data_IF_801469427120
#
_entry.id   IF_801469427120
#
_cell.length_a   1.000
_cell.length_b   1.000
_cell.length_c   1.000
_cell.angle_alpha   90.00
_cell.angle_beta   90.00
_cell.angle_gamma   90.00
#
_symmetry.space_group_name_H-M   'P 1'
#
loop_
_entity.id
_entity.type
_entity.pdbx_description
1 polymer ?
#
# COMPACT_ATOMS: atom_id res chain seq x y z
N UNK A 1 37.03 -29.94 -25.19
CA UNK A 1 37.47 -29.58 -24.26
C UNK A 1 36.16 -30.10 -22.63
N UNK A 2 36.22 -30.96 -22.54
CA UNK A 2 37.04 -30.81 -21.07
C UNK A 2 37.50 -29.92 -19.72
N UNK A 3 36.68 -29.92 -18.75
CA UNK A 3 36.93 -30.89 -17.36
C UNK A 3 35.60 -30.91 -16.75
N UNK A 4 34.49 -31.40 -16.24
CA UNK A 4 34.86 -32.70 -15.29
C UNK A 4 35.35 -32.36 -13.71
N UNK A 5 34.43 -32.60 -12.95
CA UNK A 5 33.94 -33.49 -11.98
C UNK A 5 35.59 -33.64 -10.75
N UNK A 6 35.28 -34.04 -9.51
CA UNK A 6 36.16 -33.58 -8.44
C UNK A 6 36.74 -33.05 -7.70
N UNK A 7 36.56 -32.35 -6.43
CA UNK A 7 37.03 -33.32 -4.83
C UNK A 7 36.27 -33.12 -3.83
N UNK A 8 36.37 -34.40 -3.23
CA UNK A 8 35.47 -34.73 -2.25
C UNK A 8 36.36 -34.32 -0.65
N UNK A 9 35.67 -34.56 0.38
CA UNK A 9 36.10 -34.88 1.70
C UNK A 9 37.58 -34.89 2.14
N UNK A 10 37.76 -34.49 2.94
CA UNK A 10 38.43 -34.70 4.50
C UNK A 10 37.61 -34.49 5.41
N UNK A 11 37.42 -35.07 6.37
CA UNK A 11 37.01 -35.01 7.80
C UNK A 11 38.36 -34.30 8.51
N UNK A 12 37.97 -34.18 9.69
CA UNK A 12 39.58 -34.19 10.74
C UNK A 12 38.77 -32.48 12.19
N UNK A 13 37.91 -33.43 13.06
CA UNK A 13 38.49 -33.05 14.48
C UNK A 13 38.83 -31.50 14.76
N UNK A 14 38.21 -30.78 15.69
CA UNK A 14 38.09 -30.52 17.03
C UNK A 14 36.85 -30.02 17.94
N UNK A 15 36.52 -30.81 18.31
CA UNK A 15 36.39 -30.93 19.83
C UNK A 15 36.02 -30.00 20.82
N UNK A 16 34.71 -29.91 21.56
CA UNK A 16 34.08 -29.24 22.80
C UNK A 16 35.29 -29.15 23.45
N UNK A 17 35.44 -28.15 24.34
CA UNK A 17 35.70 -27.66 25.40
C UNK A 17 35.17 -26.55 26.78
N UNK A 18 34.47 -27.45 27.21
CA UNK A 18 33.60 -27.08 28.54
C UNK A 18 35.06 -26.55 29.25
N UNK A 19 34.60 -25.57 30.21
CA UNK A 19 35.01 -25.08 31.68
C UNK A 19 33.92 -23.66 32.08
N UNK A 20 32.76 -23.42 32.59
CA UNK A 20 32.38 -23.91 33.88
C UNK A 20 33.86 -22.94 34.53
N UNK A 21 33.61 -21.93 35.19
CA UNK A 21 33.21 -22.01 37.03
C UNK A 21 32.78 -20.88 37.47
N UNK A 22 31.40 -20.71 38.52
CA UNK A 22 31.48 -19.95 39.88
C UNK A 22 31.10 -18.45 40.33
N UNK A 23 30.45 -17.82 40.16
CA UNK A 23 30.42 -17.24 41.52
C UNK A 23 30.93 -15.53 41.76
N UNK A 24 30.07 -15.01 42.77
CA UNK A 24 29.61 -13.60 42.73
C UNK A 24 30.17 -12.25 43.52
N UNK A 25 29.45 -11.39 43.67
CA UNK A 25 29.43 -10.13 44.95
C UNK A 25 30.68 -9.03 44.06
N UNK A 26 30.62 -7.30 44.25
CA UNK A 26 29.37 -6.72 43.97
C UNK A 26 29.82 -5.55 43.38
N UNK A 27 28.83 -4.42 42.95
CA UNK A 27 29.24 -3.01 42.27
C UNK A 27 29.47 -2.22 43.52
N UNK A 28 30.47 -1.46 43.30
CA UNK A 28 31.09 -0.64 44.10
C UNK A 28 30.66 0.72 43.19
N UNK A 29 29.83 1.94 44.27
CA UNK A 29 29.03 2.89 43.11
C UNK A 29 30.57 4.26 43.07
N UNK A 30 30.87 4.62 41.87
CA UNK A 30 31.86 5.71 41.94
C UNK A 30 31.01 7.04 41.77
N UNK A 31 30.65 8.12 42.52
CA UNK A 31 30.23 9.69 42.47
C UNK A 31 30.92 10.06 41.46
N UNK A 32 30.10 11.23 40.73
CA UNK A 32 30.67 12.87 40.64
C UNK A 32 32.19 13.21 39.76
N UNK A 33 32.05 13.61 38.87
CA UNK A 33 32.09 15.47 38.85
C UNK A 33 32.46 15.92 37.37
N UNK A 34 31.70 16.65 37.04
CA UNK A 34 31.57 17.98 35.98
C UNK A 34 33.45 18.43 34.93
N UNK A 35 32.59 19.03 33.80
CA UNK A 35 33.28 19.88 33.19
C UNK A 35 33.21 19.89 31.94
N UNK A 36 32.03 20.59 31.21
CA UNK A 36 32.35 21.79 30.30
C UNK A 36 33.65 21.08 28.50
N UNK A 37 32.98 21.36 27.65
CA UNK A 37 32.60 21.94 26.27
C UNK A 37 31.95 21.45 25.21
N UNK A 38 31.58 22.37 24.49
CA UNK A 38 31.17 22.77 23.15
C UNK A 38 30.51 21.80 22.24
N UNK A 39 28.90 22.37 22.32
CA UNK A 39 29.12 22.88 20.87
C UNK A 39 27.88 23.12 20.80
N UNK A 40 27.24 24.74 20.89
CA UNK A 40 25.75 25.04 20.62
C UNK A 40 25.74 24.88 19.08
N UNK A 41 24.92 23.29 18.85
CA UNK A 41 24.56 23.49 17.58
C UNK A 41 23.29 23.95 17.68
N UNK A 42 22.78 25.15 17.51
CA UNK A 42 21.30 25.42 17.40
C UNK A 42 20.75 25.00 16.22
N UNK A 43 19.93 23.85 16.61
CA UNK A 43 18.70 23.11 15.25
C UNK A 43 18.01 24.37 15.04
N UNK A 44 17.38 24.19 14.07
CA UNK A 44 16.34 25.40 13.96
C UNK A 44 14.91 24.60 14.08
N UNK A 45 14.14 25.87 14.93
CA UNK A 45 13.29 25.38 15.58
C UNK A 45 11.56 25.30 15.00
N UNK A 46 11.55 24.61 13.59
CA UNK A 46 10.91 23.93 13.28
C UNK A 46 10.84 22.62 12.34
N UNK A 47 9.91 22.11 13.57
CA UNK A 47 9.67 20.23 12.92
C UNK A 47 9.17 19.84 14.73
N UNK A 48 7.91 19.43 14.56
CA UNK A 48 7.41 18.12 15.78
C UNK A 48 8.41 17.64 15.69
N UNK A 49 9.37 17.15 16.70
CA UNK A 49 10.26 15.77 16.63
C UNK A 49 9.07 14.76 16.52
N UNK A 50 9.71 13.27 15.79
CA UNK A 50 9.02 12.04 15.43
C UNK A 50 9.57 11.60 17.10
N UNK A 51 8.60 11.30 18.34
CA UNK A 51 8.66 10.40 19.15
C UNK A 51 8.39 8.98 18.99
N UNK A 52 9.36 8.23 18.74
CA UNK A 52 8.96 6.67 18.57
C UNK A 52 8.22 6.01 19.59
N UNK A 53 8.24 6.67 20.80
CA UNK A 53 7.37 5.66 22.12
C UNK A 53 5.92 6.65 22.57
N UNK A 54 5.60 7.44 21.46
CA UNK A 54 4.48 7.69 21.72
C UNK A 54 3.19 6.73 21.19
N UNK A 55 2.52 6.47 22.03
CA UNK A 55 1.33 5.48 21.76
C UNK A 55 0.43 5.84 20.59
N UNK A 56 -0.28 4.41 19.98
CA UNK A 56 -1.30 4.59 19.26
C UNK A 56 -2.02 5.77 18.46
N UNK A 57 -2.45 5.88 20.02
CA UNK A 57 -3.41 7.19 20.00
C UNK A 57 -2.76 8.57 19.39
N UNK A 58 -1.71 8.73 19.46
CA UNK A 58 -1.07 10.19 18.89
C UNK A 58 -1.64 10.04 17.11
N UNK A 59 -0.98 8.51 17.27
CA UNK A 59 -1.45 8.26 15.33
C UNK A 59 -2.88 8.47 14.89
N UNK A 60 -3.55 8.10 15.84
CA UNK A 60 -5.57 7.68 15.74
C UNK A 60 -5.91 9.26 15.73
N UNK A 61 -5.55 10.15 16.45
CA UNK A 61 -5.57 11.38 16.88
C UNK A 61 -5.47 12.49 16.03
N UNK A 62 -4.24 12.26 15.31
CA UNK A 62 -3.44 12.83 14.33
C UNK A 62 -4.69 12.89 12.71
N UNK A 63 -4.58 11.89 12.65
CA UNK A 63 -5.64 11.10 11.70
C UNK A 63 -7.13 11.49 11.65
N UNK A 64 -7.40 11.04 12.35
CA UNK A 64 -9.10 11.65 12.72
C UNK A 64 -9.18 12.99 12.94
N UNK A 65 -8.19 13.91 12.84
CA UNK A 65 -7.65 15.28 13.18
C UNK A 65 -7.88 15.75 11.62
N UNK A 66 -6.70 15.62 10.83
CA UNK A 66 -6.96 15.48 9.73
C UNK A 66 -7.79 14.73 8.78
N UNK A 67 -8.50 13.85 8.95
CA UNK A 67 -9.93 13.24 8.33
C UNK A 67 -10.89 14.27 8.31
N UNK A 68 -11.19 14.93 9.52
CA UNK A 68 -11.93 15.99 9.80
C UNK A 68 -12.21 17.05 8.77
N UNK A 69 -10.55 18.02 8.40
CA UNK A 69 -10.12 18.70 8.07
C UNK A 69 -10.29 18.40 6.00
N UNK A 70 -10.48 17.05 5.83
CA UNK A 70 -10.47 17.14 4.44
C UNK A 70 -11.68 17.50 3.18
N UNK A 71 -12.51 17.72 3.69
CA UNK A 71 -14.23 18.35 3.38
C UNK A 71 -14.41 19.44 3.16
N UNK A 72 -13.69 20.17 3.37
CA UNK A 72 -14.35 21.94 3.16
C UNK A 72 -13.44 22.93 2.95
N UNK A 73 -13.65 23.37 1.65
CA UNK A 73 -13.04 24.39 0.71
C UNK A 73 -12.96 25.68 2.06
N UNK A 74 -12.34 26.92 1.93
CA UNK A 74 -11.92 28.23 2.35
C UNK A 74 -13.58 28.85 2.90
N UNK A 75 -14.54 28.15 2.08
CA UNK A 75 -15.72 29.15 2.15
C UNK A 75 -17.20 28.23 2.81
N UNK A 76 -16.56 26.78 3.19
CA UNK A 76 -17.72 25.90 3.89
C UNK A 76 -18.23 24.67 2.72
N UNK A 77 -17.78 24.73 1.47
CA UNK A 77 -18.88 24.30 0.57
C UNK A 77 -17.95 22.79 0.17
N UNK A 78 -18.76 21.62 -0.56
CA UNK A 78 -17.92 20.33 -0.94
C UNK A 78 -17.91 20.61 -2.00
N UNK A 79 -16.42 20.79 -2.70
CA UNK A 79 -16.03 20.65 -4.18
C UNK A 79 -16.36 19.77 -5.17
N UNK A 80 -16.15 18.49 -4.24
CA UNK A 80 -15.88 17.04 -5.09
C UNK A 80 -17.50 16.28 -4.51
N UNK A 81 -17.72 15.88 -5.34
CA UNK A 81 -18.62 14.68 -4.88
C UNK A 81 -18.22 13.67 -3.87
N UNK A 82 -18.59 13.74 -2.83
CA UNK A 82 -18.31 13.11 -1.21
C UNK A 82 -19.12 11.72 -0.93
N UNK A 83 -18.92 10.95 -0.84
CA UNK A 83 -19.44 9.69 -0.53
C UNK A 83 -20.53 10.15 0.42
N UNK A 84 -22.13 9.52 0.45
CA UNK A 84 -23.63 10.21 1.22
C UNK A 84 -23.03 8.99 2.68
N UNK A 85 -23.59 9.28 3.62
CA UNK A 85 -23.56 8.33 5.09
C UNK A 85 -24.19 6.74 4.59
N UNK A 86 -24.97 7.06 3.69
CA UNK A 86 -25.75 5.62 3.30
C UNK A 86 -24.60 4.53 2.61
N UNK A 87 -24.27 5.76 1.01
CA UNK A 87 -23.26 4.69 0.61
C UNK A 87 -21.88 3.76 1.70
N UNK A 88 -21.64 4.86 2.75
CA UNK A 88 -20.70 4.64 3.66
C UNK A 88 -20.87 3.18 4.60
N UNK A 89 -22.59 2.87 4.98
CA UNK A 89 -23.03 2.60 5.59
C UNK A 89 -23.24 1.22 5.05
N UNK A 90 -23.32 0.61 3.84
CA UNK A 90 -23.42 -0.21 2.58
C UNK A 90 -21.85 -0.72 3.02
N UNK A 91 -21.24 0.08 2.70
CA UNK A 91 -19.41 -0.31 2.83
C UNK A 91 -19.23 -1.10 4.03
N UNK A 92 -19.44 -0.20 5.57
CA UNK A 92 -18.96 -0.53 6.68
C UNK A 92 -19.62 -2.12 6.19
N UNK A 93 -20.78 -2.36 6.28
CA UNK A 93 -21.85 -3.45 6.33
C UNK A 93 -20.82 -5.14 5.66
N UNK A 94 -20.43 -4.56 4.27
CA UNK A 94 -19.71 -5.59 3.38
C UNK A 94 -18.22 -6.02 4.41
N UNK A 95 -17.80 -4.85 4.63
CA UNK A 95 -15.92 -4.86 5.51
C UNK A 95 -16.30 -5.70 6.46
N UNK A 96 -17.78 -5.73 7.26
CA UNK A 96 -18.01 -6.21 8.53
C UNK A 96 -17.00 -5.38 9.74
N UNK A 97 -16.88 -4.26 9.39
CA UNK A 97 -16.50 -3.08 10.36
C UNK A 97 -17.19 -2.02 10.27
N UNK A 98 -17.59 -1.50 12.09
CA UNK A 98 -18.38 0.06 11.84
C UNK A 98 -17.34 0.72 12.51
N UNK A 99 -16.76 1.81 11.70
CA UNK A 99 -15.99 2.78 11.98
C UNK A 99 -16.73 3.64 13.09
N UNK A 100 -15.58 4.18 14.48
CA UNK A 100 -16.02 4.57 15.34
C UNK A 100 -15.60 6.17 15.07
N UNK A 101 -14.70 6.20 13.56
CA UNK A 101 -14.83 7.32 13.26
C UNK A 101 -14.97 7.37 11.71
N UNK A 102 -16.30 7.85 11.33
CA UNK A 102 -16.75 7.52 9.19
C UNK A 102 -15.88 8.39 8.75
N UNK A 103 -15.16 9.90 9.33
CA UNK A 103 -14.12 10.60 9.00
C UNK A 103 -13.42 9.52 8.01
N UNK A 104 -13.15 8.76 8.94
CA UNK A 104 -11.11 8.08 8.37
C UNK A 104 -11.53 7.33 7.21
N UNK A 105 -12.70 6.29 7.00
CA UNK A 105 -13.24 6.10 5.98
C UNK A 105 -13.18 7.00 4.93
N UNK A 106 -14.00 8.75 4.76
CA UNK A 106 -14.32 9.49 3.85
C UNK A 106 -12.99 9.50 3.73
N UNK A 107 -11.77 9.55 4.01
CA UNK A 107 -10.43 10.03 3.82
C UNK A 107 -10.27 9.35 3.15
N UNK A 108 -10.09 7.51 3.12
CA UNK A 108 -9.88 7.09 2.39
C UNK A 108 -10.31 6.67 1.09
N UNK A 109 -10.97 7.78 0.77
CA UNK A 109 -11.67 7.70 -1.05
C UNK A 109 -11.40 9.31 -1.21
N UNK A 110 -10.26 10.20 -0.57
CA UNK A 110 -9.74 11.18 -1.15
C UNK A 110 -8.34 11.18 -1.82
N UNK A 111 -8.66 10.88 -3.27
CA UNK A 111 -7.31 10.67 -3.93
C UNK A 111 -6.59 12.17 -4.12
N UNK A 112 -4.63 12.36 -3.92
CA UNK A 112 -4.20 13.20 -3.83
C UNK A 112 -4.41 14.24 -5.00
N UNK A 113 -5.83 13.84 -6.53
CA UNK A 113 -5.77 14.42 -7.58
C UNK A 113 -7.55 15.67 -6.80
N UNK A 114 -7.98 14.95 -6.31
CA UNK A 114 -9.11 15.98 -5.67
C UNK A 114 -8.33 16.79 -4.78
N UNK A 115 -7.69 16.14 -3.79
CA UNK A 115 -7.14 17.16 -2.48
C UNK A 115 -5.96 18.37 -2.95
N UNK A 116 -5.36 18.18 -3.98
CA UNK A 116 -4.82 19.86 -5.19
C UNK A 116 -5.25 20.22 -5.12
N UNK A 117 -6.97 20.12 -5.34
CA UNK A 117 -7.81 21.21 -6.18
C UNK A 117 -8.64 21.99 -4.07
N UNK A 118 -8.30 21.77 -3.35
CA UNK A 118 -8.78 22.28 -2.12
C UNK A 118 -7.43 22.95 -1.09
N UNK A 119 -7.08 23.83 -0.95
CA UNK A 119 -5.88 24.21 -0.21
C UNK A 119 -5.78 23.60 1.70
N UNK A 120 -4.62 23.13 1.46
CA UNK A 120 -4.38 21.62 2.98
C UNK A 120 -5.52 20.96 3.27
N UNK A 121 -6.04 20.79 2.27
CA UNK A 121 -6.66 18.75 1.94
C UNK A 121 -5.83 18.05 1.77
N UNK A 122 -5.94 16.93 3.09
CA UNK A 122 -5.63 15.71 3.07
C UNK A 122 -5.86 14.64 2.32
N UNK A 123 -4.75 14.03 1.67
CA UNK A 123 -5.52 13.00 0.74
C UNK A 123 -5.28 11.16 1.47
N UNK A 124 -5.61 10.48 0.86
CA UNK A 124 -5.50 8.92 1.34
C UNK A 124 -4.02 8.20 1.37
N UNK A 125 -3.00 9.25 0.74
CA UNK A 125 -1.88 8.37 0.97
C UNK A 125 -1.18 7.96 2.02
N UNK A 126 -1.08 8.79 3.28
CA UNK A 126 -0.95 8.10 4.13
C UNK A 126 -1.58 7.33 4.87
N UNK A 127 -3.16 6.90 4.91
CA UNK A 127 -3.76 5.85 5.30
C UNK A 127 -3.13 4.66 4.45
N UNK A 128 -3.19 4.88 2.59
CA UNK A 128 -2.85 3.55 1.55
C UNK A 128 -1.20 3.12 2.03
N UNK A 129 -0.03 3.90 2.89
CA UNK A 129 1.19 4.02 2.95
C UNK A 129 1.17 3.03 4.36
N UNK A 130 -0.06 3.08 5.32
CA UNK A 130 -0.16 2.34 6.51
C UNK A 130 -0.81 1.25 6.03
N UNK A 131 -1.90 1.09 5.28
CA UNK A 131 -2.65 -0.35 4.59
C UNK A 131 -1.71 -1.06 3.73
N UNK A 132 -0.96 -0.64 3.06
CA UNK A 132 0.39 -1.34 2.34
C UNK A 132 0.78 -2.43 3.31
N UNK A 133 1.50 -1.96 4.42
CA UNK A 133 2.50 -2.57 5.36
C UNK A 133 1.49 -3.37 5.99
N UNK A 134 0.08 -3.06 6.01
CA UNK A 134 -0.84 -3.99 7.31
C UNK A 134 -0.81 -5.25 6.31
N UNK A 135 -1.42 -5.14 5.00
CA UNK A 135 -1.66 -5.82 3.65
C UNK A 135 -0.77 -6.88 3.62
N UNK A 136 0.90 -6.69 3.94
CA UNK A 136 2.05 -7.08 3.70
C UNK A 136 1.82 -8.06 4.90
N UNK A 137 1.63 -7.64 6.25
CA UNK A 137 1.82 -8.52 7.61
C UNK A 137 1.09 -9.49 7.62
N UNK A 138 -0.87 -9.27 7.15
CA UNK A 138 -1.45 -9.86 7.19
C UNK A 138 -1.27 -11.21 6.29
N UNK A 139 -1.16 -10.99 4.83
CA UNK A 139 -0.93 -12.01 3.60
C UNK A 139 0.34 -13.09 4.14
N UNK A 140 1.06 -12.33 4.49
CA UNK A 140 2.15 -13.31 5.18
C UNK A 140 1.79 -14.51 6.15
N UNK A 141 0.70 -14.23 7.50
CA UNK A 141 0.45 -14.44 8.17
C UNK A 141 -0.14 -15.71 7.72
N UNK A 142 -1.22 -15.02 6.80
CA UNK A 142 -2.27 -16.07 6.23
C UNK A 142 -1.59 -17.36 5.40
N UNK A 143 -0.86 -17.08 4.61
CA UNK A 143 0.41 -17.98 3.72
C UNK A 143 0.84 -18.58 4.30
N UNK A 144 1.40 -18.42 5.42
CA UNK A 144 2.49 -19.26 6.13
C UNK A 144 1.45 -19.91 7.39
N UNK A 145 0.72 -19.66 7.77
CA UNK A 145 -0.46 -20.42 8.62
C UNK A 145 -0.66 -20.99 7.90
N UNK A 146 -1.72 -21.18 6.52
CA UNK A 146 -2.20 -21.89 5.75
C UNK A 146 -0.94 -23.22 5.19
N UNK A 147 -0.13 -23.11 4.83
CA UNK A 147 0.93 -23.63 3.47
C UNK A 147 2.06 -23.83 3.95
N UNK A 148 2.35 -24.38 5.36
CA UNK A 148 3.54 -24.70 5.92
C UNK A 148 4.06 -25.82 5.74
N UNK A 149 3.77 -26.69 4.50
CA UNK A 149 4.88 -27.46 4.06
C UNK A 149 5.29 -26.88 2.68
N UNK A 150 4.97 -25.53 2.41
CA UNK A 150 5.49 -25.06 1.31
C UNK A 150 6.68 -24.46 1.16
N UNK A 151 7.38 -24.19 -0.18
CA UNK A 151 9.00 -23.16 0.18
C UNK A 151 8.54 -21.87 0.43
N UNK A 152 9.40 -21.62 1.55
CA UNK A 152 9.53 -19.89 1.45
C UNK A 152 9.46 -19.12 -0.06
N UNK A 153 10.52 -19.44 -0.93
CA UNK A 153 10.81 -18.86 -2.07
C UNK A 153 9.13 -18.54 -2.72
N UNK A 154 8.53 -20.07 -2.69
CA UNK A 154 6.51 -20.25 -3.38
C UNK A 154 5.78 -19.09 -2.08
N UNK A 155 5.80 -19.36 -1.01
CA UNK A 155 5.43 -18.33 0.01
C UNK A 155 5.83 -17.01 -0.65
N UNK A 156 6.53 -16.56 -1.18
CA UNK A 156 7.09 -15.30 -1.27
C UNK A 156 6.78 -14.40 -2.37
N UNK A 157 6.64 -15.33 -3.90
CA UNK A 157 6.26 -15.44 -4.91
C UNK A 157 4.86 -14.89 -4.82
N UNK A 158 4.25 -15.94 -4.14
CA UNK A 158 2.90 -15.54 -3.69
C UNK A 158 2.29 -14.69 -3.07
N UNK A 159 2.94 -14.23 -1.67
CA UNK A 159 2.73 -12.85 -1.04
C UNK A 159 3.12 -12.21 -2.05
N UNK A 160 3.74 -11.05 -3.13
CA UNK A 160 4.19 -10.33 -4.18
C UNK A 160 2.95 -10.77 -4.94
N UNK A 161 2.13 -11.59 -5.63
CA UNK A 161 1.46 -11.84 -6.37
C UNK A 161 -0.03 -10.83 -5.49
N UNK A 162 -0.09 -11.76 -4.38
CA UNK A 162 -1.64 -10.91 -3.70
C UNK A 162 -1.59 -9.79 -3.01
N UNK A 163 -0.60 -8.79 -3.19
CA UNK A 163 -0.26 -7.98 -2.18
C UNK A 163 0.16 -6.45 -3.51
N UNK A 164 0.08 -7.23 -5.35
CA UNK A 164 0.23 -6.53 -6.08
C UNK A 164 -0.41 -5.47 -6.23
N UNK A 165 -0.53 -4.43 -7.03
CA UNK A 165 -1.42 -3.42 -7.32
C UNK A 165 -2.48 -3.91 -7.92
N UNK A 166 -2.65 -5.30 -9.27
CA UNK A 166 -3.21 -5.67 -9.72
C UNK A 166 -4.28 -6.01 -8.89
N UNK A 167 -3.83 -6.97 -7.59
CA UNK A 167 -4.29 -7.50 -6.52
C UNK A 167 -5.43 -6.84 -5.51
N UNK A 168 -4.81 -5.59 -5.51
CA UNK A 168 -5.44 -4.73 -4.56
C UNK A 168 -6.58 -3.80 -5.48
N UNK A 169 -6.15 -3.50 -7.09
CA UNK A 169 -7.17 -3.23 -7.88
C UNK A 169 -8.71 -4.10 -7.49
N UNK A 170 -8.38 -5.47 -7.91
CA UNK A 170 -9.38 -6.62 -7.97
C UNK A 170 -10.09 -6.07 -6.99
N UNK A 171 -9.58 -6.40 -5.47
CA UNK A 171 -9.89 -6.51 -4.23
C UNK A 171 -10.90 -5.05 -3.85
N UNK A 172 -10.31 -4.00 -4.66
CA UNK A 172 -11.38 -2.53 -4.58
C UNK A 172 -12.64 -2.68 -5.57
N UNK A 173 -12.33 -3.75 -6.71
CA UNK A 173 -13.74 -3.93 -7.75
C UNK A 173 -14.42 -4.86 -6.82
N UNK A 174 -14.30 -5.65 -6.39
CA UNK A 174 -14.77 -7.02 -5.49
C UNK A 174 -15.85 -5.76 -4.43
N UNK A 175 -15.08 -5.20 -3.50
CA UNK A 175 -15.88 -4.11 -2.81
C UNK A 175 -16.72 -3.16 -3.53
N UNK A 176 -16.36 -2.48 -4.23
CA UNK A 176 -17.54 -1.58 -5.12
C UNK A 176 -16.76 -0.19 -5.31
N UNK A 177 -15.62 -0.14 -4.75
CA UNK A 177 -14.73 1.06 -4.26
C UNK A 177 -15.02 2.34 -5.37
N UNK A 178 -14.90 1.79 -6.77
CA UNK A 178 -15.34 2.38 -7.89
C UNK A 178 -15.87 3.36 -7.64
N UNK A 179 -17.14 3.55 -7.26
CA UNK A 179 -18.06 4.40 -7.23
C UNK A 179 -18.24 5.62 -5.89
N UNK A 180 -16.92 5.12 -5.35
CA UNK A 180 -16.94 6.21 -4.04
C UNK A 180 -15.36 7.31 -3.98
N UNK A 181 -14.88 6.36 -4.92
CA UNK A 181 -13.05 7.51 -4.87
C UNK A 181 -13.62 8.77 -5.46
N UNK A 182 -12.94 9.55 -4.84
CA UNK A 182 -13.02 11.21 -4.91
C UNK A 182 -11.54 11.65 -5.93
N UNK A 183 -12.23 12.01 -6.95
CA UNK A 183 -11.01 12.92 -7.88
C UNK A 183 -11.14 14.12 -8.43
N UNK A 184 -10.05 14.53 -8.82
CA UNK A 184 -9.89 15.92 -9.20
C UNK A 184 -10.50 16.27 -10.69
N UNK A 185 -10.97 17.38 -11.33
CA UNK A 185 -11.44 17.26 -12.65
C UNK A 185 -10.68 17.48 -13.61
N UNK A 186 -9.33 17.31 -13.34
CA UNK A 186 -8.00 16.84 -14.25
C UNK A 186 -7.66 15.44 -14.69
N UNK A 187 -8.49 14.50 -13.38
CA UNK A 187 -8.54 13.65 -13.47
C UNK A 187 -10.18 12.73 -13.83
N UNK A 188 -11.04 12.88 -14.22
CA UNK A 188 -12.03 12.33 -14.67
C UNK A 188 -12.68 11.25 -14.29
N UNK A 189 -11.39 10.17 -14.61
CA UNK A 189 -11.41 8.43 -14.58
C UNK A 189 -10.56 7.88 -13.83
N UNK A 190 -11.24 7.29 -12.52
CA UNK A 190 -10.42 6.39 -11.65
C UNK A 190 -9.80 5.46 -12.79
N UNK A 191 -8.59 5.61 -12.56
CA UNK A 191 -7.52 4.44 -12.88
C UNK A 191 -7.35 3.19 -12.02
N UNK A 192 -7.03 2.03 -12.85
CA UNK A 192 -6.39 0.81 -11.50
C UNK A 192 -5.68 1.21 -10.42
N UNK A 193 -4.74 2.21 -10.68
CA UNK A 193 -4.15 2.97 -9.93
C UNK A 193 -4.24 3.53 -8.61
N UNK A 194 -5.09 4.18 -8.84
CA UNK A 194 -6.20 5.08 -7.98
C UNK A 194 -6.75 4.14 -7.31
N UNK A 195 -7.82 2.92 -7.60
CA UNK A 195 -8.54 1.87 -7.11
C UNK A 195 -7.87 1.07 -5.90
N UNK A 196 -6.39 0.74 -6.25
CA UNK A 196 -5.52 0.12 -5.72
C UNK A 196 -5.07 0.45 -4.61
N UNK A 197 -4.61 1.99 -4.41
CA UNK A 197 -4.07 2.67 -3.03
C UNK A 197 -5.96 3.12 -2.41
N UNK A 198 -6.73 3.04 -3.08
CA UNK A 198 -7.84 3.42 -2.30
C UNK A 198 -8.42 2.33 -1.32
N UNK A 199 -8.31 0.84 -2.14
CA UNK A 199 -7.89 -0.52 -1.33
C UNK A 199 -7.16 -0.32 -0.17
N UNK A 200 -5.75 0.31 -0.59
CA UNK A 200 -5.23 -0.03 0.43
C UNK A 200 -5.43 1.32 1.59
N UNK A 201 -5.90 2.62 1.63
CA UNK A 201 -6.24 3.49 1.94
C UNK A 201 -7.52 2.94 2.97
N UNK A 202 -8.41 2.29 2.92
CA UNK A 202 -9.46 1.65 3.32
C UNK A 202 -9.15 0.98 4.32
N UNK A 203 -7.95 -0.22 4.08
CA UNK A 203 -7.47 -0.69 4.92
C UNK A 203 -6.96 -0.35 6.17
N UNK A 204 -5.50 0.60 5.58
CA UNK A 204 -5.35 1.81 6.27
C UNK A 204 -6.53 2.25 7.56
N UNK A 205 -7.44 2.95 7.52
CA UNK A 205 -8.31 3.52 7.75
C UNK A 205 -9.00 2.27 9.03
N UNK A 206 -9.21 1.16 8.31
CA UNK A 206 -9.56 0.18 9.16
C UNK A 206 -8.53 -0.11 10.51
N UNK A 207 -7.22 -0.43 10.08
CA UNK A 207 -6.02 -0.04 10.89
C UNK A 207 -5.85 0.84 12.03
N UNK A 208 -5.92 2.27 11.39
CA UNK A 208 -6.18 3.12 12.12
C UNK A 208 -6.98 3.11 13.56
N UNK A 209 -8.29 2.60 13.04
CA UNK A 209 -9.58 2.87 13.59
C UNK A 209 -9.47 1.46 14.70
N UNK A 210 -9.68 0.27 14.35
CA UNK A 210 -9.46 -0.99 15.30
C UNK A 210 -8.39 -1.97 15.39
N UNK A 211 -7.61 -1.27 15.03
CA UNK A 211 -6.14 -2.03 14.90
C UNK A 211 -5.66 -3.19 13.83
N UNK A 212 -4.71 -3.79 13.50
CA UNK A 212 -4.32 -5.02 13.43
C UNK A 212 -5.23 -6.07 13.22
N UNK A 213 -5.60 -6.65 14.35
CA UNK A 213 -6.44 -7.68 14.60
C UNK A 213 -8.13 -6.90 13.61
N UNK A 214 -8.36 -5.83 13.51
CA UNK A 214 -10.16 -5.70 13.22
C UNK A 214 -9.23 -5.77 11.45
N UNK A 215 -7.89 -5.20 11.21
CA UNK A 215 -7.42 -5.45 9.57
C UNK A 215 -7.51 -6.48 9.39
N UNK A 216 -7.27 -7.47 10.41
CA UNK A 216 -6.35 -8.72 9.75
C UNK A 216 -8.08 -9.63 9.43
N UNK A 217 -8.94 -9.21 10.24
CA UNK A 217 -10.57 -10.24 10.37
C UNK A 217 -11.47 -9.61 8.88
N UNK A 218 -10.94 -7.86 8.60
CA UNK A 218 -11.97 -7.77 7.40
C UNK A 218 -11.31 -8.07 6.56
N UNK A 219 -9.99 -7.82 5.87
CA UNK A 219 -9.19 -8.94 5.00
C UNK A 219 -9.34 -10.29 4.93
N UNK A 220 -9.13 -11.13 5.88
CA UNK A 220 -9.92 -12.21 5.53
C UNK A 220 -10.72 -12.92 5.24
N UNK A 221 -12.16 -12.01 6.25
CA UNK A 221 -13.36 -12.29 5.83
C UNK A 221 -13.99 -11.78 3.99
N UNK A 222 -13.53 -10.97 3.70
CA UNK A 222 -13.88 -10.59 1.88
C UNK A 222 -12.62 -11.05 1.36
N UNK A 223 -11.61 -11.26 1.58
CA UNK A 223 -10.76 -12.48 0.65
C UNK A 223 -9.96 -13.51 0.85
N UNK A 224 -10.88 -14.97 1.24
CA UNK A 224 -10.17 -15.73 1.92
C UNK A 224 -9.12 -16.98 1.01
N UNK A 225 -8.16 -16.97 1.40
CA UNK A 225 -7.49 -18.04 0.85
C UNK A 225 -7.88 -19.23 0.54
N UNK A 226 -7.61 -19.63 -0.70
CA UNK A 226 -7.96 -20.81 -1.26
C UNK A 226 -7.69 -22.16 -0.24
N UNK A 227 -8.11 -23.05 -0.49
CA UNK A 227 -7.65 -24.61 0.76
C UNK A 227 -6.16 -24.75 0.24
N UNK A 228 -5.94 -24.76 -0.97
CA UNK A 228 -4.71 -25.48 -2.03
C UNK A 228 -3.89 -24.47 -2.55
N UNK A 229 -2.12 -24.81 -2.16
CA UNK A 229 -1.68 -23.79 -2.30
C UNK A 229 -1.76 -23.60 -4.17
N UNK A 230 -1.82 -24.40 -4.93
CA UNK A 230 -1.77 -25.19 -6.62
C UNK A 230 -3.10 -24.05 -6.81
N UNK A 231 -4.32 -23.91 -6.03
CA UNK A 231 -5.35 -22.99 -6.05
C UNK A 231 -4.63 -21.58 -6.63
N UNK A 232 -4.00 -21.15 -5.35
CA UNK A 232 -3.37 -19.76 -5.30
C UNK A 232 -2.29 -19.49 -6.84
N UNK A 233 -1.53 -20.57 -6.60
CA UNK A 233 -0.98 -20.37 -7.91
C UNK A 233 -1.60 -19.87 -9.86
N UNK A 234 -2.51 -21.08 -9.30
CA UNK A 234 -3.92 -20.71 -10.54
C UNK A 234 -4.48 -19.54 -10.99
N UNK A 235 -4.32 -18.86 -9.64
CA UNK A 235 -5.10 -17.57 -9.36
C UNK A 235 -4.30 -16.83 -9.92
N UNK A 236 -3.25 -16.31 -9.71
CA UNK A 236 -1.63 -15.65 -9.93
C UNK A 236 -1.70 -15.79 -11.34
N UNK A 237 -1.51 -16.74 -11.80
CA UNK A 237 -1.28 -16.68 -13.83
C UNK A 237 -2.08 -16.43 -13.94
N UNK A 238 -3.33 -16.43 -13.97
CA UNK A 238 -4.88 -16.11 -14.40
C UNK A 238 -4.79 -14.52 -14.07
N UNK A 239 -4.06 -13.70 -13.43
CA UNK A 239 -4.38 -12.35 -12.97
C UNK A 239 -3.01 -12.33 -13.73
N UNK A 240 -2.35 -12.20 -13.54
CA UNK A 240 -0.53 -11.80 -14.44
C UNK A 240 -1.22 -12.24 -16.10
N UNK A 241 -1.84 -13.30 -16.33
CA UNK A 241 -2.18 -13.76 -18.17
C UNK A 241 -3.28 -12.13 -18.27
N UNK A 242 -4.15 -11.91 -17.75
CA UNK A 242 -5.15 -10.59 -17.69
C UNK A 242 -4.61 -9.18 -17.44
N UNK A 243 -3.39 -9.29 -16.44
CA UNK A 243 -2.50 -8.14 -16.90
C UNK A 243 -2.28 -7.96 -18.21
N UNK A 244 -1.15 -8.76 -18.76
CA UNK A 244 -0.34 -8.83 -19.72
C UNK A 244 -1.20 -8.55 -20.99
N UNK A 245 -2.59 -9.10 -21.15
CA UNK A 245 -3.29 -9.23 -22.24
C UNK A 245 -3.97 -7.57 -22.24
N UNK A 246 -4.02 -6.88 -21.03
CA UNK A 246 -4.38 -5.61 -21.33
C UNK A 246 -3.50 -4.56 -21.24
N UNK A 247 -2.32 -4.86 -20.98
CA UNK A 247 -1.56 -4.23 -21.32
C UNK A 247 -1.38 -3.85 -23.37
N UNK A 248 -0.99 -5.52 -23.57
CA UNK A 248 -1.32 -5.75 -25.17
C UNK A 248 -1.90 -4.86 -25.47
N UNK A 249 -3.47 -4.81 -25.32
CA UNK A 249 -4.69 -4.39 -25.52
C UNK A 249 -4.72 -2.51 -25.67
N UNK A 250 -4.02 -2.17 -24.58
CA UNK A 250 -3.49 -0.74 -24.95
C UNK A 250 -2.75 0.06 -25.76
N UNK A 251 -1.28 -0.61 -25.58
CA UNK A 251 -0.64 -0.58 -26.57
C UNK A 251 -0.70 -0.80 -27.97
N UNK A 252 -2.43 -1.92 -28.53
CA UNK A 252 -2.29 -1.80 -29.68
C UNK A 252 -3.47 -0.51 -29.82
N UNK A 253 -4.51 0.02 -29.12
CA UNK A 253 -4.87 1.26 -28.66
C UNK A 253 -3.96 2.23 -29.24
N UNK A 254 -2.84 2.34 -28.32
CA UNK A 254 -2.05 3.70 -28.62
C UNK A 254 -1.72 3.37 -30.50
N UNK A 255 -0.87 2.07 -30.98
CA UNK A 255 -0.15 2.09 -32.28
C UNK A 255 -1.38 2.42 -33.12
N UNK A 256 -2.93 1.77 -32.71
CA UNK A 256 -3.69 2.44 -33.80
C UNK A 256 -4.11 4.07 -33.73
N UNK A 257 -4.25 4.69 -32.67
CA UNK A 257 -4.49 6.49 -32.81
C UNK A 257 -3.03 7.26 -33.45
N UNK A 258 -1.46 6.29 -33.46
CA UNK A 258 -0.57 7.03 -33.79
C UNK A 258 -0.78 6.79 -35.65
N UNK A 259 -0.99 5.69 -35.90
CA UNK A 259 -1.64 4.72 -37.35
C UNK A 259 -2.16 6.07 -38.06
N UNK A 260 -3.30 6.57 -37.68
CA UNK A 260 -4.54 7.22 -37.58
C UNK A 260 -4.13 8.61 -37.66
N UNK A 261 -3.02 9.35 -36.92
CA UNK A 261 -3.05 10.39 -36.44
C UNK A 261 -1.64 11.12 -37.90
N UNK A 262 -0.94 10.02 -38.29
CA UNK A 262 0.28 9.81 -39.18
C UNK A 262 -0.80 10.21 -40.40
N UNK A 263 -1.88 9.26 -40.64
CA UNK A 263 -2.78 9.07 -41.81
C UNK A 263 -3.41 10.39 -42.20
N UNK A 264 -3.77 10.96 -40.86
CA UNK A 264 -4.68 12.12 -41.25
C UNK A 264 -3.63 12.97 -41.89
N UNK A 265 -2.37 13.67 -41.33
CA UNK A 265 -1.50 14.36 -41.42
C UNK A 265 -1.20 14.68 -42.65
N UNK A 266 -1.25 13.38 -43.04
CA UNK A 266 -0.72 12.89 -45.15
C UNK A 266 -1.50 13.54 -45.51
N UNK A 267 -3.27 13.09 -45.57
CA UNK A 267 -4.16 13.38 -46.17
C UNK A 267 -3.89 15.21 -46.19
N UNK A 268 -3.55 15.94 -45.03
CA UNK A 268 -3.95 17.03 -44.96
C UNK A 268 -2.82 18.16 -45.88
N UNK A 269 -1.44 17.24 -45.61
CA UNK A 269 -0.36 17.61 -46.52
C UNK A 269 -0.56 17.65 -47.85
N UNK A 270 -1.45 16.45 -48.56
CA UNK A 270 -1.64 15.91 -49.89
C UNK A 270 -2.71 17.09 -50.47
N UNK A 271 -3.57 17.89 -49.44
CA UNK A 271 -5.02 18.91 -49.90
C UNK A 271 -3.93 19.89 -50.04
N UNK A 272 -3.40 20.23 -49.22
CA UNK A 272 -2.36 21.97 -49.13
C UNK A 272 -1.93 21.85 -50.20
N UNK A 273 -0.87 20.79 -51.04
CA UNK A 273 -0.19 20.65 -52.16
C UNK A 273 -1.50 20.66 -53.47
N UNK A 274 -2.34 20.31 -53.68
CA UNK A 274 -3.25 20.16 -54.70
C UNK A 274 -4.22 21.77 -54.81
N UNK A 275 -4.35 22.16 -53.73
CA UNK A 275 -4.58 23.83 -53.60
C UNK A 275 -4.07 24.80 -53.87
N UNK A 276 -2.54 24.90 -53.88
CA UNK A 276 -1.54 25.49 -55.00
C UNK A 276 -1.37 24.84 -56.31
N UNK A 277 -1.99 24.53 -56.81
CA UNK A 277 -1.60 24.17 -58.42
C UNK A 277 -2.88 24.39 -59.08
#
# INVERSE_FOLDING_TARGET
MRAVFQSAARLGQCQARVLRCCGPQPCSPLSSSNSNNGIAAAAPSHGHAYDPFKPRPYLRNKLNKLARSAQIDKQGDFTCRVPTAAELDKLQSKLGHNFENSWLLRLAFMHSSAAQQVPNSPSNNSLAWMGDSALQLIVTEQLSAAFSATSLGDLTTARAGLVSRQACCAYAEQLGLQKLLVVGDSTPVSTSNMLAEAFEAVLGAVYVDGGIAMARQVFVRNFPLPREFSQVKAQLRKQEAAAAQATAQYEASIRQKIKLAMAEAALTSAKARSAEL
#
